data_IF_112837298161
#
_entry.id   IF_112837298161
#
_cell.length_a   1.000
_cell.length_b   1.000
_cell.length_c   1.000
_cell.angle_alpha   90.00
_cell.angle_beta   90.00
_cell.angle_gamma   90.00
#
_symmetry.space_group_name_H-M   'P 1'
#
loop_
_entity.id
_entity.type
_entity.pdbx_description
1 polymer ?
#
# COMPACT_ATOMS: atom_id res chain seq x y z
N UNK A 1 -19.33 -30.53 -10.14
CA UNK A 1 -19.65 -29.85 -8.89
C UNK A 1 -17.77 -30.16 -8.68
N UNK A 2 -16.70 -29.42 -8.47
CA UNK A 2 -15.29 -29.46 -8.63
C UNK A 2 -14.53 -28.27 -8.83
N UNK A 3 -14.00 -27.61 -7.58
CA UNK A 3 -12.93 -27.03 -7.93
C UNK A 3 -12.54 -25.73 -7.45
N UNK A 4 -13.33 -24.79 -6.61
CA UNK A 4 -13.14 -23.93 -5.98
C UNK A 4 -11.64 -23.91 -5.06
N UNK A 5 -10.16 -24.47 -5.82
CA UNK A 5 -8.84 -24.24 -5.53
C UNK A 5 -8.82 -22.36 -4.59
N UNK A 6 -8.88 -22.55 -3.35
CA UNK A 6 -8.39 -21.42 -2.70
C UNK A 6 -7.05 -21.62 -2.95
N UNK A 7 -6.19 -20.63 -3.51
CA UNK A 7 -5.21 -20.26 -4.07
C UNK A 7 -4.69 -19.29 -2.39
N UNK A 8 -3.85 -19.37 -1.63
CA UNK A 8 -3.53 -18.99 -0.81
C UNK A 8 -2.45 -17.78 -1.12
N UNK A 9 -2.57 -16.98 -0.87
CA UNK A 9 -1.49 -15.66 -1.35
C UNK A 9 -0.27 -15.88 -0.57
N UNK A 10 0.71 -16.75 -1.38
CA UNK A 10 2.18 -16.81 -0.93
C UNK A 10 2.90 -15.28 -1.11
N UNK A 11 2.90 -14.43 -0.13
CA UNK A 11 3.61 -13.78 -0.02
C UNK A 11 3.75 -12.80 1.62
N UNK A 12 4.64 -14.14 2.13
CA UNK A 12 4.96 -13.56 3.71
C UNK A 12 5.93 -14.54 3.58
N UNK A 13 7.59 -13.49 4.25
CA UNK A 13 8.50 -14.26 4.48
C UNK A 13 8.18 -15.28 5.76
N UNK A 14 7.37 -16.19 5.61
CA UNK A 14 7.49 -17.41 6.60
C UNK A 14 8.33 -18.76 6.90
N UNK A 15 8.88 -17.72 7.96
CA UNK A 15 10.25 -19.41 8.11
C UNK A 15 9.32 -20.57 8.01
N UNK A 16 9.89 -21.88 7.62
CA UNK A 16 9.25 -22.82 6.94
C UNK A 16 8.96 -23.86 8.20
N UNK A 17 8.77 -23.44 9.54
CA UNK A 17 8.32 -23.71 10.59
C UNK A 17 7.04 -22.94 11.59
N UNK A 18 7.03 -21.98 11.28
CA UNK A 18 6.20 -21.20 11.80
C UNK A 18 4.90 -20.52 11.56
N UNK A 19 3.66 -20.91 12.24
CA UNK A 19 2.61 -20.23 11.55
C UNK A 19 2.20 -18.86 12.28
N UNK A 20 2.29 -18.16 11.51
CA UNK A 20 1.92 -16.62 11.68
C UNK A 20 0.38 -15.94 11.91
N UNK A 21 0.01 -15.79 12.48
CA UNK A 21 -1.12 -14.74 12.04
C UNK A 21 -0.79 -13.55 11.74
N UNK A 22 -1.51 -13.57 10.59
CA UNK A 22 -1.93 -12.40 10.25
C UNK A 22 -3.07 -11.09 11.31
N UNK A 23 -2.79 -10.13 10.91
CA UNK A 23 -3.79 -8.78 11.26
C UNK A 23 -4.81 -8.27 9.96
N UNK A 24 -5.86 -8.15 10.14
CA UNK A 24 -6.71 -8.02 9.18
C UNK A 24 -6.50 -6.43 9.03
N UNK A 25 -6.11 -5.90 7.81
CA UNK A 25 -5.76 -4.05 7.70
C UNK A 25 -6.93 -3.04 8.21
N UNK A 26 -8.52 -4.41 7.66
CA UNK A 26 -9.28 -3.19 8.03
C UNK A 26 -9.93 -2.90 9.48
N UNK A 27 -8.86 -3.72 10.64
CA UNK A 27 -9.00 -3.70 12.10
C UNK A 27 -7.89 -2.03 12.29
N UNK A 28 -7.32 -1.47 11.55
CA UNK A 28 -6.14 -0.80 11.32
C UNK A 28 -7.10 0.82 11.62
N UNK A 29 -7.07 1.13 12.49
CA UNK A 29 -7.56 2.97 13.06
C UNK A 29 -7.71 3.71 11.57
N UNK A 30 -8.43 4.41 11.10
CA UNK A 30 -8.68 4.92 9.63
C UNK A 30 -8.35 3.89 8.35
N UNK A 31 -8.49 3.08 9.07
CA UNK A 31 -8.13 2.19 7.56
C UNK A 31 -10.26 1.45 7.50
N UNK A 32 -10.92 2.01 6.19
CA UNK A 32 -12.37 1.26 5.88
C UNK A 32 -12.51 -0.14 5.82
N UNK A 33 -13.37 -0.60 5.79
CA UNK A 33 -13.75 -2.23 5.51
C UNK A 33 -14.45 -2.18 4.24
N UNK A 34 -15.03 -0.98 3.18
CA UNK A 34 -15.01 -0.80 2.13
C UNK A 34 -14.04 -0.62 1.03
N UNK A 35 -12.87 0.01 1.89
CA UNK A 35 -11.56 0.61 1.22
C UNK A 35 -10.88 -0.99 1.00
N UNK A 36 -10.92 -1.53 2.06
CA UNK A 36 -10.22 -3.00 1.93
C UNK A 36 -10.87 -3.74 0.85
N UNK A 37 -11.67 -4.11 0.96
CA UNK A 37 -13.02 -4.53 -0.07
C UNK A 37 -11.87 -4.40 -1.70
N UNK A 38 -12.51 -2.66 -1.84
CA UNK A 38 -11.88 -2.39 -3.10
C UNK A 38 -9.74 -3.24 -3.44
N UNK A 39 -9.19 -3.02 -2.36
CA UNK A 39 -7.91 -3.31 -2.43
C UNK A 39 -7.93 -4.84 -2.74
N UNK A 40 -8.61 -5.48 -2.08
CA UNK A 40 -8.44 -7.17 -2.36
C UNK A 40 -8.80 -7.34 -3.43
N UNK A 41 -9.91 -7.24 -4.37
CA UNK A 41 -10.77 -7.10 -5.36
C UNK A 41 -9.92 -7.04 -6.23
N UNK A 42 -8.93 -5.80 -6.36
CA UNK A 42 -7.78 -4.98 -7.52
C UNK A 42 -6.72 -5.95 -7.00
N UNK A 43 -6.34 -6.35 -6.05
CA UNK A 43 -5.11 -7.51 -5.80
C UNK A 43 -5.49 -8.86 -6.66
N UNK A 44 -6.77 -9.41 -6.51
CA UNK A 44 -7.31 -10.45 -7.09
C UNK A 44 -6.98 -10.45 -8.35
N UNK A 45 -7.33 -9.08 -9.25
CA UNK A 45 -7.49 -8.85 -10.50
C UNK A 45 -6.32 -8.73 -11.75
N UNK A 46 -5.71 -8.23 -10.54
CA UNK A 46 -4.00 -7.69 -11.17
C UNK A 46 -2.64 -7.86 -10.78
N UNK A 47 -2.78 -8.84 -9.16
CA UNK A 47 -1.33 -9.61 -8.42
C UNK A 47 -1.18 -8.40 -7.54
N UNK A 48 -0.26 -9.03 -7.13
CA UNK A 48 0.48 -8.30 -5.68
C UNK A 48 0.70 -6.82 -5.66
N UNK A 49 0.33 -5.92 -4.95
CA UNK A 49 1.29 -4.36 -4.90
C UNK A 49 2.84 -4.74 -4.80
N UNK A 50 3.27 -3.86 -5.58
CA UNK A 50 5.25 -3.94 -5.36
C UNK A 50 5.43 -2.80 -4.49
N UNK A 51 4.86 -1.75 -4.72
CA UNK A 51 5.13 -0.16 -4.15
C UNK A 51 3.83 0.63 -3.79
N UNK A 52 4.03 1.82 -2.97
CA UNK A 52 3.09 2.70 -2.49
C UNK A 52 2.67 3.32 -3.87
N UNK A 53 3.58 3.88 -4.84
CA UNK A 53 2.75 4.30 -6.18
C UNK A 53 1.84 3.35 -6.76
N UNK A 54 2.29 2.33 -6.98
CA UNK A 54 1.88 0.93 -7.78
C UNK A 54 0.14 1.00 -7.04
N UNK A 55 0.26 0.88 -5.90
CA UNK A 55 -1.28 0.99 -4.73
C UNK A 55 -2.38 1.95 -5.24
N UNK A 56 -1.14 2.76 -4.88
CA UNK A 56 -2.19 4.60 -5.09
C UNK A 56 -2.55 4.85 -6.79
N UNK A 57 -1.50 4.16 -8.04
CA UNK A 57 -2.10 4.42 -8.93
C UNK A 57 -3.36 3.23 -9.61
N UNK A 58 -3.32 2.43 -8.74
CA UNK A 58 -4.29 1.19 -9.22
C UNK A 58 -5.59 1.26 -8.56
N UNK A 59 -5.30 1.98 -7.82
CA UNK A 59 -6.65 2.24 -6.57
C UNK A 59 -7.59 3.68 -6.73
N UNK A 60 -8.40 3.94 -7.31
CA UNK A 60 -8.73 5.22 -7.30
C UNK A 60 -8.58 6.33 -5.35
N UNK A 61 -8.15 7.94 -6.02
CA UNK A 61 -7.73 8.45 -4.70
C UNK A 61 -8.90 8.85 -3.91
N UNK A 62 -10.11 8.30 -4.36
CA UNK A 62 -11.43 8.62 -3.18
C UNK A 62 -11.31 6.78 -2.03
N UNK A 63 -10.85 6.41 -2.79
CA UNK A 63 -10.65 4.68 -1.73
C UNK A 63 -8.96 4.62 -0.94
N UNK A 64 -8.23 5.34 -1.41
CA UNK A 64 -6.51 5.21 -0.91
C UNK A 64 -6.78 6.86 0.05
N UNK A 65 -7.74 7.13 0.39
CA UNK A 65 -7.27 8.29 1.52
C UNK A 65 -5.73 8.50 2.20
N UNK A 66 -5.14 10.16 2.54
CA UNK A 66 -4.09 10.29 2.76
C UNK A 66 -4.02 9.36 4.24
N UNK A 67 -4.78 9.75 5.04
CA UNK A 67 -5.52 9.24 6.75
C UNK A 67 -5.60 7.67 6.57
N UNK A 68 -5.69 6.97 5.37
CA UNK A 68 -6.08 5.67 5.67
C UNK A 68 -4.06 5.66 5.29
N UNK A 69 -3.43 5.79 4.30
CA UNK A 69 -2.36 5.65 3.63
C UNK A 69 -1.34 6.00 4.80
N UNK A 70 -1.43 6.87 5.64
CA UNK A 70 -0.38 7.39 6.62
C UNK A 70 -0.46 6.30 7.80
N UNK A 71 -2.06 5.83 8.01
CA UNK A 71 -2.19 4.24 9.34
C UNK A 71 -1.46 3.06 8.64
N UNK A 72 -1.99 2.55 6.92
CA UNK A 72 -1.14 1.53 6.93
C UNK A 72 0.56 1.58 6.84
N UNK A 73 1.04 2.63 6.48
CA UNK A 73 2.45 2.67 6.68
C UNK A 73 3.26 2.58 8.19
N UNK A 74 2.02 3.51 8.57
CA UNK A 74 2.47 3.82 10.14
C UNK A 74 1.99 2.30 11.30
N UNK A 75 1.45 0.97 10.78
CA UNK A 75 1.14 0.05 11.22
C UNK A 75 1.98 -1.02 10.42
N UNK A 76 3.08 -0.62 9.55
CA UNK A 76 3.76 -1.75 8.80
C UNK A 76 2.94 -2.38 7.35
N UNK A 77 2.35 -1.83 7.09
CA UNK A 77 1.53 -2.73 6.02
C UNK A 77 2.23 -2.84 4.58
N UNK A 78 3.09 -1.29 4.35
CA UNK A 78 3.67 -1.32 3.07
C UNK A 78 5.31 -1.94 3.51
N UNK A 79 5.69 -2.57 4.70
CA UNK A 79 7.43 -2.77 4.90
C UNK A 79 7.66 -4.16 3.82
N UNK A 80 6.45 -4.93 2.83
CA UNK A 80 7.13 -5.64 1.69
C UNK A 80 7.53 -4.78 0.86
N UNK A 81 7.23 -3.51 0.47
CA UNK A 81 8.21 -2.32 -0.37
C UNK A 81 9.64 -2.80 0.08
N UNK A 82 10.30 -3.04 0.97
CA UNK A 82 11.94 -2.84 1.63
C UNK A 82 12.13 -1.38 1.77
N UNK A 83 11.47 -0.50 1.77
CA UNK A 83 11.82 1.07 2.07
C UNK A 83 11.56 1.23 3.72
N UNK A 84 12.42 2.30 4.22
CA UNK A 84 11.62 2.46 5.40
C UNK A 84 10.53 3.34 6.09
N UNK A 85 9.72 3.20 6.96
CA UNK A 85 8.34 3.74 7.01
C UNK A 85 8.21 5.41 7.06
N UNK A 86 9.15 5.70 7.37
CA UNK A 86 9.42 7.77 7.17
C UNK A 86 9.56 7.68 5.88
N UNK A 87 10.59 7.39 5.21
CA UNK A 87 10.63 7.43 4.01
C UNK A 87 9.54 7.58 3.03
N UNK A 88 8.55 5.90 3.10
CA UNK A 88 7.37 5.75 2.77
C UNK A 88 6.25 7.00 2.94
N UNK A 89 6.64 7.44 3.81
CA UNK A 89 5.74 8.61 4.93
C UNK A 89 5.56 9.97 4.22
N UNK A 90 6.81 9.99 3.86
CA UNK A 90 7.35 10.96 3.20
C UNK A 90 6.96 11.51 1.82
N UNK A 91 6.79 10.24 1.44
CA UNK A 91 5.99 9.88 -0.33
C UNK A 91 4.67 10.02 -0.74
N UNK A 92 4.09 10.07 0.38
CA UNK A 92 2.42 10.23 0.41
C UNK A 92 1.76 10.93 -0.57
N UNK A 93 1.95 12.34 -0.20
CA UNK A 93 1.97 13.73 -0.79
C UNK A 93 2.27 13.30 -2.43
N UNK A 94 3.36 13.28 -3.09
CA UNK A 94 3.52 13.25 -4.37
C UNK A 94 3.25 11.80 -4.96
N UNK A 95 2.80 10.56 -4.16
CA UNK A 95 1.94 9.16 -4.63
C UNK A 95 0.69 9.64 -4.77
N UNK A 96 -0.10 10.20 -4.06
CA UNK A 96 -1.35 10.44 -4.06
C UNK A 96 -1.64 11.76 -5.22
N UNK A 97 -0.90 12.79 -5.63
CA UNK A 97 -0.94 13.63 -6.59
C UNK A 97 -0.32 12.78 -7.74
N UNK A 98 0.72 11.50 -7.61
CA UNK A 98 0.42 11.21 -9.37
C UNK A 98 -0.55 10.34 -9.65
N UNK A 99 -1.01 9.97 -8.88
CA UNK A 99 -2.72 8.99 -9.57
C UNK A 99 -3.56 9.60 -9.70
N UNK A 100 -3.40 10.96 -9.01
CA UNK A 100 -4.93 11.90 -9.31
C UNK A 100 -4.00 11.98 -10.65
N UNK A 101 -2.83 12.70 -11.34
CA UNK A 101 -2.53 12.85 -12.61
C UNK A 101 -2.96 11.66 -13.29
N UNK A 102 -2.44 10.52 -13.14
CA UNK A 102 -2.48 9.14 -14.00
C UNK A 102 -3.88 8.96 -14.29
N UNK A 103 -5.03 8.95 -13.18
CA UNK A 103 -6.44 8.91 -13.57
C UNK A 103 -7.10 10.03 -14.63
N UNK A 104 -6.33 11.34 -14.58
CA UNK A 104 -6.93 12.16 -15.03
C UNK A 104 -6.43 11.93 -16.05
N UNK A 105 -5.75 11.47 -16.68
CA UNK A 105 -4.77 11.62 -18.19
C UNK A 105 -5.38 10.18 -18.60
N UNK A 106 -5.70 8.95 -17.82
CA UNK A 106 -6.54 7.72 -18.58
C UNK A 106 -8.13 8.18 -18.92
N UNK A 107 -8.61 9.00 -18.30
CA UNK A 107 -10.61 9.84 -18.51
C UNK A 107 -9.73 10.66 -19.59
N UNK A 108 -8.92 11.67 -20.50
CA UNK A 108 -9.31 12.64 -21.15
C UNK A 108 -8.86 11.59 -22.48
N UNK A 109 -8.75 10.32 -22.25
CA UNK A 109 -8.93 9.41 -23.55
C UNK A 109 -7.74 9.86 -24.38
N UNK A 110 -6.50 9.94 -23.94
CA UNK A 110 -5.18 9.85 -25.09
C UNK A 110 -5.27 11.22 -24.88
N UNK A 111 -3.84 11.83 -24.13
CA UNK A 111 -2.57 12.86 -25.47
C UNK A 111 -1.35 12.17 -24.53
N UNK A 112 -0.73 11.19 -24.94
CA UNK A 112 1.01 11.27 -24.88
C UNK A 112 1.18 9.77 -25.78
N UNK A 113 0.76 10.20 -27.25
CA UNK A 113 2.27 9.28 -27.77
C UNK A 113 3.49 9.58 -28.32
N UNK A 114 3.89 10.54 -27.23
CA UNK A 114 5.25 11.19 -26.68
C UNK A 114 6.01 10.96 -25.13
N UNK A 115 5.07 9.97 -24.38
CA UNK A 115 6.36 9.52 -23.71
C UNK A 115 6.19 8.15 -23.43
N UNK A 116 6.83 7.70 -24.37
CA UNK A 116 7.31 5.92 -24.06
C UNK A 116 8.31 6.12 -22.93
N UNK A 117 8.43 6.62 -22.09
CA UNK A 117 8.86 6.15 -20.60
C UNK A 117 8.22 5.30 -19.86
N UNK A 118 7.82 4.03 -19.63
CA UNK A 118 7.44 3.77 -18.58
C UNK A 118 8.32 3.88 -17.14
N UNK A 119 7.90 5.46 -16.73
CA UNK A 119 8.66 5.71 -15.86
C UNK A 119 7.82 5.04 -14.54
N UNK A 120 7.72 3.57 -14.49
CA UNK A 120 8.30 3.08 -12.96
C UNK A 120 8.70 4.58 -12.20
N UNK A 121 7.11 5.39 -11.99
CA UNK A 121 7.83 5.90 -11.00
C UNK A 121 7.82 5.06 -9.33
N UNK A 122 9.47 4.92 -9.86
CA UNK A 122 9.80 4.89 -8.43
C UNK A 122 9.88 6.10 -7.39
N UNK A 123 9.52 6.51 -6.78
CA UNK A 123 9.38 7.79 -6.04
C UNK A 123 10.40 7.49 -5.71
N UNK A 124 11.45 8.79 -5.81
CA UNK A 124 12.82 9.12 -5.88
C UNK A 124 12.89 9.26 -4.19
N UNK A 125 13.80 8.41 -3.92
CA UNK A 125 14.00 8.31 -2.62
C UNK A 125 14.33 9.65 -1.41
N UNK A 126 13.30 9.33 -0.73
CA UNK A 126 13.37 11.24 -0.10
C UNK A 126 14.16 10.92 1.24
N UNK A 127 15.21 11.26 1.22
CA UNK A 127 15.72 11.40 2.15
C UNK A 127 15.27 11.59 3.50
N UNK A 128 14.89 11.02 4.84
CA UNK A 128 13.57 10.99 5.73
C UNK A 128 14.70 10.61 6.98
N UNK A 129 14.47 11.43 8.29
CA UNK A 129 14.86 11.17 9.14
C UNK A 129 14.32 9.32 9.43
N UNK A 130 15.20 8.78 9.78
CA UNK A 130 14.09 6.99 10.17
C UNK A 130 13.54 7.47 11.81
N UNK A 131 12.21 7.14 11.91
CA UNK A 131 11.50 6.73 12.93
C UNK A 131 12.49 5.53 13.72
N UNK A 132 12.90 6.18 15.44
CA UNK A 132 13.31 5.67 16.51
C UNK A 132 12.00 4.20 16.17
N UNK A 133 12.84 3.08 17.09
CA UNK A 133 11.84 1.97 17.21
C UNK A 133 10.68 2.45 18.13
N UNK A 134 10.90 2.69 19.31
CA UNK A 134 9.89 3.49 20.50
C UNK A 134 8.88 4.20 19.44
N UNK A 135 9.25 4.89 18.49
CA UNK A 135 8.35 5.77 17.70
C UNK A 135 7.61 4.96 16.97
N UNK A 136 8.07 3.98 15.95
CA UNK A 136 7.16 2.81 15.41
C UNK A 136 6.18 2.11 16.43
N UNK A 137 6.76 1.66 17.23
CA UNK A 137 5.91 0.93 18.34
C UNK A 137 4.60 1.72 19.15
N UNK A 138 5.12 3.06 19.32
CA UNK A 138 4.01 4.29 19.72
C UNK A 138 3.15 4.07 18.68
N UNK A 139 3.02 4.10 17.10
CA UNK A 139 2.01 4.26 15.78
C UNK A 139 1.67 3.04 16.06
N UNK A 140 1.81 1.69 16.15
CA UNK A 140 1.31 0.58 16.16
C UNK A 140 0.90 0.23 17.32
N UNK A 141 0.85 0.79 18.75
CA UNK A 141 -0.14 1.01 19.68
C UNK A 141 -1.63 1.88 19.67
N UNK A 142 -0.88 3.07 18.99
CA UNK A 142 -1.86 3.77 18.20
C UNK A 142 -3.37 3.43 17.56
N UNK A 143 -2.56 2.81 16.14
CA UNK A 143 -3.35 2.53 15.20
C UNK A 143 -4.17 0.72 15.26
N UNK A 144 -3.39 0.23 15.85
CA UNK A 144 -3.73 -1.78 16.14
C UNK A 144 -4.17 -1.80 17.33
N UNK A 145 -4.14 -1.24 18.61
CA UNK A 145 -4.08 -0.93 19.84
C UNK A 145 -3.33 -1.75 20.19
N UNK A 146 -1.96 -2.38 20.03
CA UNK A 146 -0.68 -3.36 20.58
C UNK A 146 -0.02 -2.91 19.84
N UNK A 147 1.52 -3.39 20.33
CA UNK A 147 2.78 -3.72 19.94
C UNK A 147 2.95 -4.79 18.93
N UNK A 148 3.83 -4.70 18.09
CA UNK A 148 3.96 -5.97 16.98
C UNK A 148 5.43 -5.90 16.76
#
# INVERSE_FOLDING_TARGET
>A
DAGRSKREPETGITDPGYSAIRYGLAGIKHVGETAMEAVIREREQRGDFISLEDFCTRLDSRIASRKMLESLIKAGAFDFAGRDRAELFSCIDDAVSASVAAQRDRLAGQVALFDETTASSTSRKRAASRWSDHEKLSYEKELLGFYV
#
